data_IF_151039866955
#
_entry.id   IF_151039866955
#
_cell.length_a   1.000
_cell.length_b   1.000
_cell.length_c   1.000
_cell.angle_alpha   90.00
_cell.angle_beta   90.00
_cell.angle_gamma   90.00
#
_symmetry.space_group_name_H-M   'P 1'
#
loop_
_entity.id
_entity.type
_entity.pdbx_description
1 polymer ?
#
# COMPACT_ATOMS: atom_id res chain seq x y z
N UNK A 1 23.11 -3.28 -6.79
CA UNK A 1 22.91 -4.20 -5.91
C UNK A 1 22.59 -4.60 -4.65
N UNK A 2 23.06 -3.90 -3.93
CA UNK A 2 23.27 -4.00 -2.11
C UNK A 2 21.73 -4.01 -1.72
N UNK A 3 20.83 -3.16 -1.79
CA UNK A 3 19.59 -3.18 -1.09
C UNK A 3 19.05 -4.66 -0.99
N UNK A 4 18.78 -5.38 -2.37
CA UNK A 4 18.23 -6.49 -2.62
C UNK A 4 19.03 -7.53 -1.84
N UNK A 5 20.33 -7.83 -1.60
CA UNK A 5 21.12 -8.45 -0.87
C UNK A 5 21.03 -8.35 0.67
N UNK A 6 21.08 -7.13 1.12
CA UNK A 6 20.46 -6.73 2.51
C UNK A 6 18.93 -7.32 2.73
N UNK A 7 18.24 -7.09 1.88
CA UNK A 7 17.04 -7.85 2.27
C UNK A 7 16.89 -9.70 2.06
N UNK A 8 17.43 -9.92 1.55
CA UNK A 8 17.96 -11.11 1.17
C UNK A 8 18.35 -12.26 2.96
N UNK A 9 19.36 -11.36 3.50
CA UNK A 9 20.30 -11.60 4.81
C UNK A 9 18.99 -11.33 5.85
N UNK A 10 18.10 -9.92 5.83
CA UNK A 10 17.39 -10.12 6.78
C UNK A 10 16.08 -10.88 6.64
N UNK A 11 15.93 -11.22 5.73
CA UNK A 11 15.11 -12.77 5.45
C UNK A 11 15.35 -13.55 6.14
N UNK A 12 16.79 -14.54 5.67
CA UNK A 12 17.15 -15.19 6.08
C UNK A 12 17.74 -15.39 7.60
N UNK A 13 17.58 -14.20 8.30
CA UNK A 13 17.50 -14.23 9.79
C UNK A 13 16.44 -13.92 10.44
N UNK A 14 15.02 -13.95 9.74
CA UNK A 14 13.81 -14.27 10.00
C UNK A 14 13.58 -12.92 11.03
N UNK A 15 14.10 -11.81 10.49
CA UNK A 15 13.75 -10.25 10.80
C UNK A 15 12.26 -9.85 10.36
N UNK A 16 12.42 -10.18 9.88
CA UNK A 16 10.80 -9.90 9.00
C UNK A 16 9.99 -11.21 7.79
N UNK A 17 8.91 -11.22 7.76
CA UNK A 17 8.26 -12.73 7.07
C UNK A 17 8.23 -12.04 5.35
N UNK A 18 8.53 -10.72 4.98
CA UNK A 18 8.31 -10.05 3.75
C UNK A 18 8.76 -9.05 3.67
N UNK A 19 9.37 -8.97 2.75
CA UNK A 19 9.80 -7.17 1.60
C UNK A 19 9.06 -7.10 0.56
N UNK A 20 9.16 -5.79 0.04
CA UNK A 20 8.12 -5.34 -0.85
C UNK A 20 9.12 -3.88 -1.36
N UNK A 21 9.48 -4.73 -2.41
CA UNK A 21 10.56 -3.72 -3.51
C UNK A 21 9.60 -3.03 -4.63
N UNK A 22 9.59 -1.49 -4.65
CA UNK A 22 8.77 -1.27 -5.69
C UNK A 22 9.76 -0.89 -6.79
N UNK A 23 9.63 -0.96 -8.15
CA UNK A 23 11.10 -1.30 -9.53
C UNK A 23 10.28 -0.82 -10.51
N UNK A 24 10.78 -0.21 -11.21
CA UNK A 24 10.48 -0.08 -12.80
C UNK A 24 9.93 -1.33 -13.62
N UNK A 25 9.42 -1.34 -14.41
CA UNK A 25 9.07 -2.58 -15.87
C UNK A 25 10.35 -2.87 -15.83
N UNK A 26 11.52 -2.00 -16.29
CA UNK A 26 12.70 -2.52 -16.91
C UNK A 26 13.76 -3.38 -15.64
N UNK A 27 13.38 -2.85 -14.19
CA UNK A 27 14.19 -3.41 -13.22
C UNK A 27 14.17 -4.31 -12.33
N UNK A 28 12.54 -5.02 -12.77
CA UNK A 28 11.54 -5.67 -12.30
C UNK A 28 12.04 -7.20 -12.45
N UNK A 29 12.42 -7.60 -13.60
CA UNK A 29 12.93 -8.65 -14.97
C UNK A 29 13.80 -9.53 -14.11
N UNK A 30 15.00 -8.31 -13.55
CA UNK A 30 16.65 -9.49 -13.06
C UNK A 30 15.93 -9.57 -11.93
N UNK A 31 15.35 -8.56 -10.76
CA UNK A 31 15.18 -9.14 -9.55
C UNK A 31 14.04 -10.51 -9.62
N UNK A 32 13.06 -10.29 -10.42
CA UNK A 32 12.04 -11.65 -10.12
C UNK A 32 12.82 -13.13 -10.86
N UNK A 33 13.34 -12.76 -11.49
CA UNK A 33 14.69 -13.73 -12.30
C UNK A 33 15.50 -14.32 -10.92
N UNK A 34 16.09 -13.39 -10.49
CA UNK A 34 17.05 -14.41 -9.05
C UNK A 34 15.87 -14.44 -7.67
N UNK A 35 15.06 -14.29 -8.10
CA UNK A 35 14.05 -14.75 -6.71
C UNK A 35 13.65 -16.11 -7.02
N UNK A 36 13.04 -16.68 -8.64
CA UNK A 36 13.26 -17.62 -9.16
C UNK A 36 14.40 -18.92 -9.07
N UNK A 37 15.52 -18.04 -9.46
CA UNK A 37 16.79 -18.98 -9.44
C UNK A 37 17.18 -19.54 -7.83
N UNK A 38 16.92 -18.11 -7.02
CA UNK A 38 17.00 -19.22 -5.71
C UNK A 38 15.74 -19.98 -4.64
N UNK A 39 14.88 -20.10 -5.56
CA UNK A 39 13.38 -21.18 -4.99
C UNK A 39 13.03 -19.50 -4.01
N UNK A 40 12.85 -18.40 -4.03
CA UNK A 40 12.34 -18.08 -3.29
C UNK A 40 10.93 -17.05 -3.62
N UNK A 41 9.80 -17.85 -2.83
CA UNK A 41 8.71 -16.93 -3.19
C UNK A 41 8.55 -15.44 -3.31
N UNK A 42 7.43 -15.34 -4.48
CA UNK A 42 7.55 -13.73 -4.57
C UNK A 42 5.79 -13.94 -5.03
N UNK A 43 5.80 -12.46 -5.40
CA UNK A 43 4.59 -12.22 -5.85
C UNK A 43 4.57 -10.49 -6.75
N UNK A 44 4.22 -10.36 -8.00
CA UNK A 44 4.41 -9.20 -8.77
C UNK A 44 2.87 -8.58 -8.79
N UNK A 45 3.37 -7.45 -8.31
CA UNK A 45 1.56 -6.69 -8.18
C UNK A 45 2.04 -5.50 -8.74
N UNK A 46 1.02 -5.04 -9.93
CA UNK A 46 0.90 -3.11 -10.74
C UNK A 46 0.85 -2.85 -9.64
N UNK A 47 1.84 -1.38 -9.45
CA UNK A 47 1.63 -0.51 -8.49
C UNK A 47 0.49 0.61 -9.19
N UNK A 48 1.37 1.01 -10.38
CA UNK A 48 0.88 1.85 -11.52
C UNK A 48 1.43 1.64 -12.48
N UNK A 49 1.11 1.84 -13.65
CA UNK A 49 1.66 1.56 -15.28
C UNK A 49 3.01 1.72 -15.83
N UNK A 50 4.02 2.37 -14.30
CA UNK A 50 5.69 2.40 -14.64
C UNK A 50 6.07 1.59 -13.59
N UNK A 51 5.08 1.13 -12.72
CA UNK A 51 5.75 0.99 -11.16
C UNK A 51 5.16 -0.69 -10.96
N UNK A 52 5.71 -1.49 -10.62
CA UNK A 52 6.13 -2.68 -9.99
C UNK A 52 6.09 -3.19 -8.30
N UNK A 53 5.55 -3.43 -7.71
CA UNK A 53 5.71 -4.24 -6.53
C UNK A 53 6.42 -5.52 -6.29
N UNK A 54 7.35 -5.38 -6.55
CA UNK A 54 7.89 -7.29 -6.07
C UNK A 54 8.00 -7.76 -4.85
N UNK A 55 6.69 -8.51 -3.98
CA UNK A 55 6.98 -8.99 -2.65
C UNK A 55 7.36 -10.63 -3.04
N UNK A 56 8.47 -10.51 -1.63
CA UNK A 56 9.06 -11.93 -1.64
C UNK A 56 9.31 -11.88 -0.31
N UNK A 57 9.20 -13.11 -0.15
CA UNK A 57 9.96 -13.32 1.59
C UNK A 57 9.53 -15.04 1.93
N UNK A 58 9.00 -14.87 3.01
CA UNK A 58 8.01 -16.53 3.42
C UNK A 58 7.31 -16.71 2.68
N UNK A 59 6.99 -18.41 2.77
CA UNK A 59 5.19 -18.50 1.38
C UNK A 59 4.64 -18.34 1.94
N UNK A 60 3.98 -18.70 3.30
CA UNK A 60 2.48 -18.34 3.79
C UNK A 60 2.23 -16.63 3.81
N UNK A 61 2.93 -15.52 3.80
CA UNK A 61 3.52 -14.61 3.80
C UNK A 61 3.20 -13.58 2.76
N UNK A 62 3.63 -14.62 1.48
CA UNK A 62 3.74 -13.84 0.04
C UNK A 62 2.27 -14.40 -0.05
N UNK A 63 1.77 -15.41 0.35
CA UNK A 63 0.58 -15.66 -0.38
C UNK A 63 -0.38 -15.11 0.27
N UNK A 64 -0.33 -14.38 1.54
CA UNK A 64 -1.32 -13.50 2.39
C UNK A 64 -1.31 -12.19 1.48
N UNK A 65 -0.12 -12.01 1.32
CA UNK A 65 0.38 -10.51 0.31
C UNK A 65 -0.95 -10.62 -1.15
N UNK A 66 -0.78 -11.62 -1.50
CA UNK A 66 -0.91 -11.59 -2.70
C UNK A 66 -2.46 -11.75 -2.84
N UNK A 67 -3.28 -12.24 -1.78
CA UNK A 67 -4.81 -12.54 -1.31
C UNK A 67 -5.68 -11.11 -1.45
N UNK A 68 -4.64 -9.78 -0.65
CA UNK A 68 -5.28 -8.72 -0.07
C UNK A 68 -4.61 -7.92 -0.73
N UNK A 69 -3.59 -7.29 -1.67
CA UNK A 69 -3.07 -7.14 -2.84
C UNK A 69 -3.44 -6.75 -4.12
N UNK A 70 -4.88 -6.76 -3.77
CA UNK A 70 -5.53 -7.10 -5.34
C UNK A 70 -5.40 -5.29 -6.05
N UNK A 71 -5.17 -4.44 -5.47
CA UNK A 71 -5.53 -3.21 -6.18
C UNK A 71 -4.61 -2.26 -5.69
N UNK A 72 -4.36 -0.30 -5.60
CA UNK A 72 -3.52 0.29 -5.57
C UNK A 72 -3.44 0.28 -3.96
N UNK A 73 -2.05 0.26 -3.40
CA UNK A 73 -2.03 0.09 -2.01
C UNK A 73 -2.39 1.28 -1.22
N UNK A 74 -2.49 1.65 -1.51
CA UNK A 74 -2.94 3.73 -1.16
C UNK A 74 -4.41 3.11 -0.62
N UNK A 75 -5.14 1.59 -1.24
CA UNK A 75 -7.08 1.60 -1.28
C UNK A 75 -6.78 0.70 -0.50
N UNK A 76 -6.25 0.19 0.64
CA UNK A 76 -5.96 -1.20 1.20
C UNK A 76 -6.73 -0.52 2.74
N UNK A 77 -7.80 -1.28 2.89
CA UNK A 77 -8.07 -1.00 3.98
C UNK A 77 -7.23 -0.91 5.10
N UNK A 78 -8.05 -0.34 6.65
CA UNK A 78 -7.33 0.11 7.61
C UNK A 78 -6.75 -1.67 8.46
N UNK A 79 -7.45 -2.67 8.24
CA UNK A 79 -7.20 -3.77 8.25
C UNK A 79 -6.09 -4.72 7.34
N UNK A 80 -6.49 -4.77 5.83
CA UNK A 80 -5.09 -5.28 5.61
C UNK A 80 -3.59 -4.35 5.04
N UNK A 81 -4.13 -3.14 5.20
CA UNK A 81 -2.87 -2.06 5.89
C UNK A 81 -2.11 -2.64 7.16
N UNK A 82 -2.67 -2.64 8.33
CA UNK A 82 -2.30 -3.22 9.15
C UNK A 82 -1.69 -4.72 8.87
N UNK A 83 -2.10 -5.93 8.39
CA UNK A 83 -1.42 -7.02 7.78
C UNK A 83 -0.18 -6.54 7.10
N UNK A 84 -0.22 -6.15 6.29
CA UNK A 84 0.99 -5.44 5.64
C UNK A 84 2.18 -5.17 6.21
N UNK A 85 1.48 -4.15 6.81
CA UNK A 85 3.09 -3.91 8.21
C UNK A 85 3.54 -4.92 8.91
N UNK A 86 2.69 -5.39 9.44
CA UNK A 86 2.95 -6.46 9.99
C UNK A 86 4.00 -7.19 9.90
N UNK A 87 3.33 -8.06 8.34
CA UNK A 87 4.41 -9.00 7.41
C UNK A 87 5.59 -7.96 7.38
N UNK A 88 5.33 -7.07 6.87
CA UNK A 88 6.98 -6.09 6.56
C UNK A 88 8.06 -6.07 7.96
N UNK A 89 7.44 -6.57 8.57
CA UNK A 89 8.21 -6.15 10.27
C UNK A 89 8.05 -4.69 10.73
N UNK A 90 7.34 -4.04 10.28
CA UNK A 90 7.02 -2.50 11.26
C UNK A 90 6.49 -3.16 12.85
N UNK A 91 6.88 -2.39 13.68
CA UNK A 91 6.41 -2.40 15.06
C UNK A 91 5.12 -2.55 15.26
N UNK A 92 4.31 -3.11 16.31
CA UNK A 92 3.09 -3.74 16.25
C UNK A 92 2.53 -2.38 17.09
N UNK A 93 2.91 -2.11 17.72
CA UNK A 93 2.29 -0.38 18.61
C UNK A 93 2.28 -0.18 17.72
N UNK A 94 2.98 1.25 16.88
CA UNK A 94 2.85 1.63 16.21
C UNK A 94 2.21 1.54 15.03
N UNK A 95 2.04 0.09 14.47
CA UNK A 95 0.89 -0.48 13.52
C UNK A 95 -0.42 -0.59 14.28
N UNK A 96 -0.90 -0.45 16.01
CA UNK A 96 -2.05 -0.73 16.16
C UNK A 96 -2.73 0.60 16.12
N UNK A 97 -1.96 1.63 16.30
CA UNK A 97 -1.71 3.52 16.81
C UNK A 97 -2.37 3.71 15.17
N UNK A 98 -1.62 3.30 14.13
CA UNK A 98 -2.18 3.80 12.99
C UNK A 98 -3.49 2.83 12.43
N UNK A 99 -3.91 1.88 12.56
CA UNK A 99 -4.86 1.22 11.98
C UNK A 99 -6.32 2.09 13.09
N UNK A 100 -5.63 1.97 14.18
CA UNK A 100 -7.36 2.64 15.04
C UNK A 100 -7.26 4.42 14.90
N UNK A 101 -6.40 4.95 14.38
CA UNK A 101 -6.52 6.16 13.19
C UNK A 101 -7.22 6.01 12.17
N UNK A 102 -7.21 5.10 11.40
CA UNK A 102 -7.66 4.94 10.16
C UNK A 102 -8.61 4.20 10.02
N UNK A 103 -9.68 3.67 11.03
CA UNK A 103 -10.49 3.18 11.06
C UNK A 103 -11.63 4.09 12.14
N UNK A 104 -11.35 4.85 12.57
CA UNK A 104 -11.96 5.86 13.13
C UNK A 104 -12.14 6.93 12.07
N UNK A 105 -11.11 7.13 10.96
CA UNK A 105 -11.48 8.39 9.88
C UNK A 105 -12.48 7.57 8.92
N UNK A 106 -12.54 6.14 9.00
CA UNK A 106 -13.20 5.12 7.84
C UNK A 106 -14.71 5.40 8.23
N UNK A 107 -14.93 5.54 9.63
CA UNK A 107 -16.21 5.74 10.40
C UNK A 107 -16.60 6.69 10.89
N UNK A 108 -16.40 7.87 10.50
CA UNK A 108 -16.61 9.36 10.04
C UNK A 108 -17.66 9.80 8.98
N UNK A 109 -18.67 9.68 9.17
CA UNK A 109 -20.05 10.32 8.26
C UNK A 109 -19.16 11.21 7.27
N UNK A 110 -19.23 10.93 6.13
CA UNK A 110 -18.49 11.81 5.31
C UNK A 110 -19.42 13.21 5.32
N UNK A 111 -18.91 14.78 5.99
CA UNK A 111 -19.36 15.85 6.01
C UNK A 111 -20.43 15.95 5.10
N UNK A 112 -21.61 17.08 5.39
CA UNK A 112 -22.61 17.85 4.91
C UNK A 112 -21.47 18.08 3.27
N UNK A 113 -21.89 17.57 2.20
CA UNK A 113 -21.54 18.76 1.00
C UNK A 113 -21.94 20.16 1.30
N UNK A 114 -21.00 21.12 0.94
CA UNK A 114 -21.13 22.68 0.99
C UNK A 114 -22.26 22.82 0.25
N UNK A 115 -23.39 23.52 0.74
CA UNK A 115 -24.41 24.07 0.52
C UNK A 115 -24.08 25.05 -0.45
N UNK A 116 -24.35 25.13 -2.02
CA UNK A 116 -24.39 26.28 -2.79
C UNK A 116 -25.16 27.08 -2.19
N UNK A 117 -24.57 28.38 -1.97
CA UNK A 117 -25.12 29.91 -1.51
C UNK A 117 -25.91 30.06 -3.05
N UNK A 118 -26.82 29.94 -3.08
CA UNK A 118 -27.48 30.43 -4.37
C UNK A 118 -27.77 31.95 -4.14
N UNK A 119 -27.32 32.83 -4.74
CA UNK A 119 -26.76 33.94 -4.91
C UNK A 119 -28.20 34.47 -5.78
N UNK A 120 -29.51 35.47 -5.00
CA UNK A 120 -30.23 35.86 -5.53
C UNK A 120 -30.05 36.95 -6.59
N UNK A 121 -30.89 37.01 -7.93
CA UNK A 121 -30.46 38.10 -8.55
C UNK A 121 -31.00 39.32 -8.14
N UNK A 122 -30.16 40.21 -8.50
CA UNK A 122 -30.62 41.86 -7.87
C UNK A 122 -31.14 42.46 -9.02
N UNK A 123 -32.78 42.23 -9.33
CA UNK A 123 -34.00 42.98 -10.00
C UNK A 123 -33.24 44.30 -10.11
N UNK A 124 -34.23 45.09 -11.12
CA UNK A 124 -33.25 46.15 -11.98
C UNK A 124 -33.54 47.66 -11.22
N UNK A 125 -32.72 47.89 -11.87
CA UNK A 125 -32.57 49.81 -11.32
C UNK A 125 -33.32 50.60 -12.43
N UNK A 126 -34.35 51.21 -11.72
CA UNK A 126 -34.93 52.24 -12.26
C UNK A 126 -34.86 53.35 -11.75
N UNK A 127 -33.93 54.60 -11.71
CA UNK A 127 -33.84 55.95 -11.42
C UNK A 127 -34.91 56.96 -12.25
N UNK A 128 -36.11 57.34 -11.27
CA UNK A 128 -36.89 58.78 -12.12
C UNK A 128 -36.45 59.51 -11.08
#
# INVERSE_FOLDING_TARGET
>A
MGIFQHHLYELSKGMRPLVLMTLTGETAPPVVARLKSAGIAHYVHEACHTRLNVVFGRPAAVEAARRFMVGPLCDLSPEHDFMLGVLLGYDREQQCQRYLARAEAAAAPAGPGAVEEHAVPAGPVVIH
#
